data_IF_625938700242
#
_entry.id   IF_625938700242
#
_cell.length_a   1.000
_cell.length_b   1.000
_cell.length_c   1.000
_cell.angle_alpha   90.00
_cell.angle_beta   90.00
_cell.angle_gamma   90.00
#
_symmetry.space_group_name_H-M   'P 1'
#
loop_
_entity.id
_entity.type
_entity.pdbx_description
1 polymer ?
#
# COMPACT_ATOMS: atom_id res chain seq x y z
N UNK A 1 -2.17 0.04 -13.55
CA UNK A 1 -1.95 -1.13 -12.65
C UNK A 1 -3.52 -1.12 -11.61
N UNK A 2 -3.72 -2.22 -10.75
CA UNK A 2 -4.66 -2.33 -10.25
C UNK A 2 -4.06 -2.46 -8.34
N UNK A 3 -5.77 -2.07 -7.74
CA UNK A 3 -5.29 -2.04 -6.14
C UNK A 3 -7.02 -2.25 -6.08
N UNK A 4 -6.84 -3.42 -4.98
CA UNK A 4 -8.04 -4.07 -4.73
C UNK A 4 -7.86 -3.27 -2.67
N UNK A 5 -8.72 -2.82 -2.77
CA UNK A 5 -8.61 -2.21 -0.97
C UNK A 5 -10.29 -2.99 -0.87
N UNK A 6 -10.02 -3.46 0.38
CA UNK A 6 -11.63 -4.21 1.34
C UNK A 6 -11.65 -2.95 2.40
N UNK A 7 -12.66 -2.29 2.43
CA UNK A 7 -12.99 -1.47 3.87
C UNK A 7 -13.78 -2.33 4.70
N UNK A 8 -13.66 -2.44 5.94
CA UNK A 8 -14.43 -3.53 6.82
C UNK A 8 -14.23 -2.49 8.11
N UNK A 9 -15.20 -2.55 9.20
CA UNK A 9 -15.08 -2.47 10.50
C UNK A 9 -14.49 -3.78 11.13
N UNK A 10 -13.44 -3.94 11.15
CA UNK A 10 -12.61 -5.08 11.46
C UNK A 10 -13.14 -5.31 13.34
N UNK A 11 -13.40 -6.47 13.97
CA UNK A 11 -13.89 -6.66 15.07
C UNK A 11 -12.70 -7.38 16.19
N UNK A 12 -11.12 -7.25 15.45
CA UNK A 12 -9.87 -6.89 16.04
C UNK A 12 -9.39 -5.62 15.91
N UNK A 13 -9.26 -4.68 17.53
CA UNK A 13 -9.43 -3.52 17.43
C UNK A 13 -9.89 -2.26 16.82
N UNK A 14 -10.89 -1.95 17.85
CA UNK A 14 -12.11 -1.18 17.32
C UNK A 14 -11.57 0.49 16.56
N UNK A 15 -11.42 0.24 15.10
CA UNK A 15 -11.61 1.17 14.33
C UNK A 15 -11.49 0.57 12.70
N UNK A 16 -12.14 1.64 12.35
CA UNK A 16 -12.47 1.41 10.38
C UNK A 16 -10.92 1.14 10.12
N UNK A 17 -10.70 -0.31 9.40
CA UNK A 17 -9.67 -0.43 9.07
C UNK A 17 -9.94 -0.63 7.24
N UNK A 18 -9.16 -0.02 6.65
CA UNK A 18 -8.64 -0.05 5.34
C UNK A 18 -7.73 -1.88 5.04
N UNK A 19 -8.12 -2.15 4.43
CA UNK A 19 -7.08 -3.38 3.95
C UNK A 19 -6.81 -3.39 2.30
N UNK A 20 -5.46 -3.37 1.79
CA UNK A 20 -5.17 -3.32 0.41
C UNK A 20 -4.58 -4.97 0.20
N UNK A 21 -5.62 -5.87 -0.53
CA UNK A 21 -5.38 -7.05 -1.09
C UNK A 21 -4.57 -7.29 -2.20
N UNK A 22 -4.52 -6.70 -2.73
CA UNK A 22 -3.31 -6.79 -4.20
C UNK A 22 -3.16 -5.46 -4.24
N UNK A 23 -1.76 -5.06 -4.88
CA UNK A 23 -1.87 -4.03 -5.50
C UNK A 23 -0.49 -4.37 -6.65
N UNK A 24 -0.65 -4.37 -7.81
CA UNK A 24 0.08 -4.87 -8.89
C UNK A 24 -0.05 -3.43 -10.22
N UNK A 25 1.32 -3.44 -10.50
CA UNK A 25 1.55 -2.52 -11.27
C UNK A 25 2.34 -3.66 -12.92
N UNK A 26 1.50 -3.70 -13.72
CA UNK A 26 1.73 -4.07 -15.06
C UNK A 26 3.07 -3.17 -16.01
N UNK A 27 3.81 -4.23 -15.95
CA UNK A 27 5.26 -3.89 -16.63
C UNK A 27 6.54 -4.82 -16.16
N UNK A 28 7.65 -4.91 -17.12
CA UNK A 28 8.67 -5.62 -17.13
C UNK A 28 8.97 -6.01 -15.17
N UNK A 29 9.34 -6.78 -15.29
CA UNK A 29 9.47 -7.06 -13.67
C UNK A 29 11.13 -6.80 -13.81
N UNK A 30 11.69 -5.47 -13.06
CA UNK A 30 12.62 -4.95 -12.66
C UNK A 30 12.89 -5.38 -11.92
N UNK A 31 13.94 -6.49 -11.31
CA UNK A 31 14.56 -6.19 -9.91
C UNK A 31 14.51 -5.35 -9.29
N UNK A 32 14.07 -4.74 -7.93
CA UNK A 32 14.13 -3.57 -7.01
C UNK A 32 15.93 -3.51 -6.92
N UNK A 33 16.66 -2.28 -7.94
CA UNK A 33 17.74 -2.51 -7.61
C UNK A 33 18.47 -1.45 -8.85
N UNK A 34 18.04 -2.04 -10.58
CA UNK A 34 18.55 -1.36 -11.01
C UNK A 34 17.56 0.37 -11.52
N UNK A 35 18.52 0.99 -12.07
CA UNK A 35 17.93 2.36 -12.10
C UNK A 35 18.24 2.62 -13.64
N UNK A 36 17.22 2.00 -14.52
CA UNK A 36 17.23 2.27 -16.21
C UNK A 36 16.63 3.27 -16.55
N UNK A 37 16.80 4.31 -17.20
CA UNK A 37 15.90 6.08 -17.54
C UNK A 37 14.58 5.66 -17.82
N UNK A 38 14.18 4.37 -18.11
CA UNK A 38 12.70 3.65 -18.68
C UNK A 38 11.99 3.80 -17.29
N UNK A 39 12.21 2.90 -16.53
CA UNK A 39 12.03 2.72 -15.34
C UNK A 39 10.93 3.43 -14.14
N UNK A 40 11.66 5.02 -14.64
CA UNK A 40 11.05 6.12 -13.71
C UNK A 40 9.21 6.33 -13.82
N UNK A 41 9.43 5.99 -15.24
CA UNK A 41 7.62 6.30 -15.39
C UNK A 41 6.88 4.33 -14.62
N UNK A 42 7.43 4.39 -14.32
CA UNK A 42 6.71 2.72 -13.76
C UNK A 42 7.00 2.83 -12.03
N UNK A 43 7.73 3.57 -10.93
CA UNK A 43 7.56 3.85 -10.27
C UNK A 43 6.85 4.43 -9.76
N UNK A 44 6.15 5.50 -10.31
CA UNK A 44 5.31 6.26 -9.65
C UNK A 44 3.51 6.12 -9.69
N UNK A 45 3.25 4.78 -10.43
CA UNK A 45 2.31 4.34 -10.40
C UNK A 45 1.53 3.52 -9.63
N UNK A 46 2.38 2.48 -8.89
CA UNK A 46 2.13 2.09 -7.56
C UNK A 46 1.91 2.98 -6.29
N UNK A 47 2.76 4.40 -6.08
CA UNK A 47 2.66 4.70 -4.94
C UNK A 47 1.46 5.34 -5.19
N UNK A 48 1.34 6.34 -6.68
CA UNK A 48 -0.21 6.70 -6.72
C UNK A 48 -1.34 6.05 -6.09
N UNK A 49 -1.75 4.58 -6.55
CA UNK A 49 -2.37 4.03 -6.60
C UNK A 49 -2.76 3.92 -5.17
N UNK A 50 -1.55 3.64 -4.49
CA UNK A 50 -1.39 3.77 -2.93
C UNK A 50 -2.10 5.35 -2.25
N UNK A 51 -1.53 5.96 -2.50
CA UNK A 51 -2.25 7.24 -1.76
C UNK A 51 -3.08 7.38 -2.23
N UNK A 52 -3.69 7.13 -3.69
CA UNK A 52 -5.19 7.05 -3.94
C UNK A 52 -6.00 6.61 -2.57
N UNK A 53 -5.40 5.40 -2.78
CA UNK A 53 -6.18 4.85 -1.70
C UNK A 53 -6.23 4.99 -0.11
N UNK A 54 -5.12 5.31 0.08
CA UNK A 54 -5.29 6.13 1.62
C UNK A 54 -5.91 7.51 1.49
N UNK A 55 -6.19 8.16 0.91
CA UNK A 55 -7.03 9.27 0.39
C UNK A 55 -8.29 8.95 1.05
N UNK A 56 -8.92 7.77 -0.07
CA UNK A 56 -10.29 7.41 0.18
C UNK A 56 -10.50 7.00 1.31
N UNK A 57 -9.91 5.73 1.87
CA UNK A 57 -9.70 5.40 3.34
C UNK A 57 -9.97 6.09 4.38
N UNK A 58 -9.34 7.24 4.58
CA UNK A 58 -9.41 8.03 5.26
C UNK A 58 -10.67 9.17 5.33
N UNK A 59 -11.05 9.74 3.69
CA UNK A 59 -11.56 10.48 3.59
C UNK A 59 -13.18 10.56 3.58
N UNK A 60 -13.41 9.21 2.76
CA UNK A 60 -14.85 8.22 2.58
C UNK A 60 -15.00 7.40 3.61
N UNK A 61 -14.14 6.25 4.40
CA UNK A 61 -14.49 5.40 4.82
C UNK A 61 -14.03 5.97 6.47
N UNK A 62 -13.40 7.10 6.83
CA UNK A 62 -13.04 7.20 7.87
C UNK A 62 -11.77 6.30 8.80
N UNK A 63 -11.29 5.44 7.90
CA UNK A 63 -10.47 4.53 8.34
C UNK A 63 -8.90 4.88 9.30
N UNK A 64 -8.75 4.27 10.11
CA UNK A 64 -7.67 4.99 11.04
C UNK A 64 -6.45 4.86 10.50
N UNK A 65 -6.16 3.63 9.78
CA UNK A 65 -4.86 2.85 9.30
C UNK A 65 -5.27 1.82 8.06
N UNK A 66 -4.28 1.92 7.29
CA UNK A 66 -4.04 1.54 6.22
C UNK A 66 -3.33 -0.07 6.34
N UNK A 67 -4.12 -1.67 5.77
CA UNK A 67 -3.17 -2.54 6.44
C UNK A 67 -2.43 -3.29 4.82
N UNK A 68 -1.45 -3.85 4.51
CA UNK A 68 -1.50 -4.20 3.14
C UNK A 68 -0.81 -5.64 3.13
N UNK A 69 -1.45 -6.55 2.31
CA UNK A 69 -0.57 -7.75 2.31
C UNK A 69 0.15 -7.83 1.66
N UNK A 70 1.66 -7.99 2.18
CA UNK A 70 2.88 -7.78 0.97
C UNK A 70 3.86 -8.67 1.48
N UNK A 71 4.26 -9.68 0.61
CA UNK A 71 5.33 -10.92 0.22
C UNK A 71 6.62 -10.27 0.92
N UNK A 72 7.43 -11.00 1.60
CA UNK A 72 8.77 -10.49 2.11
C UNK A 72 9.94 -9.56 0.98
N UNK A 73 9.55 -9.77 -0.17
CA UNK A 73 10.27 -9.53 -1.23
C UNK A 73 10.09 -7.89 -1.37
N UNK A 74 8.60 -7.34 -1.27
CA UNK A 74 7.74 -6.44 -1.64
C UNK A 74 8.06 -5.13 -0.34
N UNK A 75 8.54 -5.86 0.66
CA UNK A 75 8.38 -5.05 2.01
C UNK A 75 9.28 -3.63 2.34
N UNK A 76 10.21 -3.64 1.38
CA UNK A 76 10.86 -3.03 1.81
C UNK A 76 10.25 -1.54 0.94
N UNK A 77 9.63 -2.14 -0.47
CA UNK A 77 8.99 -0.65 -0.88
C UNK A 77 8.23 -0.20 -0.69
N UNK A 78 7.12 -0.68 0.37
CA UNK A 78 6.34 -0.28 1.27
C UNK A 78 7.03 0.73 2.51
N UNK A 79 8.03 0.13 2.88
CA UNK A 79 8.75 0.93 3.70
C UNK A 79 9.64 1.77 3.41
N UNK A 80 10.57 1.64 2.69
CA UNK A 80 11.41 3.36 2.54
C UNK A 80 10.87 4.28 1.53
N UNK A 81 9.81 3.46 0.68
CA UNK A 81 9.31 4.98 -0.54
C UNK A 81 7.83 5.27 0.13
N UNK A 82 7.07 4.63 0.89
CA UNK A 82 5.61 4.67 1.06
C UNK A 82 5.11 4.88 3.00
N UNK A 83 6.06 4.63 4.03
CA UNK A 83 6.16 5.11 5.14
C UNK A 83 5.50 3.77 6.26
N UNK A 84 5.25 3.01 5.58
CA UNK A 84 4.95 1.62 6.14
C UNK A 84 5.46 1.06 7.50
N UNK A 85 4.80 0.29 8.26
CA UNK A 85 6.10 -0.46 8.98
C UNK A 85 5.30 -1.92 9.15
N UNK A 86 6.22 -2.76 9.83
CA UNK A 86 5.62 -4.22 9.88
C UNK A 86 5.10 -4.71 11.01
N UNK A 87 4.25 -4.80 10.85
CA UNK A 87 2.58 -5.62 12.13
C UNK A 87 2.29 -6.82 11.73
N UNK A 88 3.06 -7.80 12.06
CA UNK A 88 2.71 -9.27 12.06
C UNK A 88 3.27 -9.58 10.26
N UNK A 89 2.22 -10.05 9.63
CA UNK A 89 2.42 -10.62 8.08
C UNK A 89 1.78 -9.42 7.46
N UNK A 90 1.31 -8.29 7.80
CA UNK A 90 1.41 -6.52 6.98
C UNK A 90 2.13 -5.37 7.34
N UNK A 91 2.43 -4.89 5.94
CA UNK A 91 2.62 -3.91 6.18
C UNK A 91 1.54 -2.92 6.33
N UNK A 92 1.43 -2.23 7.49
CA UNK A 92 0.93 -1.17 8.04
C UNK A 92 1.26 0.66 8.51
N UNK A 93 0.62 1.13 8.17
CA UNK A 93 0.52 3.26 8.24
C UNK A 93 -0.54 3.58 8.86
N UNK A 94 -1.03 4.09 9.65
CA UNK A 94 -1.66 4.96 10.57
C UNK A 94 -1.92 6.56 9.16
N UNK A 95 -3.42 6.56 8.86
CA UNK A 95 -3.77 7.69 7.87
C UNK A 95 -3.73 8.73 8.50
N UNK A 96 -3.60 8.94 10.05
CA UNK A 96 -3.86 10.25 10.34
C UNK A 96 -5.50 10.61 10.36
N UNK A 97 -5.89 11.55 11.90
CA UNK A 97 -6.80 12.24 11.18
C UNK A 97 -7.44 13.83 10.32
#
# INVERSE_FOLDING_TARGET
GLLRMRVGSSVVGGGDLAMVRELHVFGSEVPLGEKQSGAAQHRGLGGELLKEAERIAREEFKAQKMAVLSGIGARDYFRSECGYELEGDYMVKELGG
#
